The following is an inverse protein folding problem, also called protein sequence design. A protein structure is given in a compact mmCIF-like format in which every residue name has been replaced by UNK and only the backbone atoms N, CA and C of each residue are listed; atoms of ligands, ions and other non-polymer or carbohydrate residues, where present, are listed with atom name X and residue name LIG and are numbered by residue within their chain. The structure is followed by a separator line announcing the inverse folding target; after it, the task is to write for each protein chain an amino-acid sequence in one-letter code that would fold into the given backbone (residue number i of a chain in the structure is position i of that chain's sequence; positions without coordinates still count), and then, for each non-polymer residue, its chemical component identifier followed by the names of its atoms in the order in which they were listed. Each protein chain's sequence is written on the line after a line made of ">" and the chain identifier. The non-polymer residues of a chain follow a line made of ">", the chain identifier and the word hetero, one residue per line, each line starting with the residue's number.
data_IF_655415338661
#
_entry.id   IF_655415338661
#
_cell.length_a   1.000
_cell.length_b   1.000
_cell.length_c   1.000
_cell.angle_alpha   90.00
_cell.angle_beta   90.00
_cell.angle_gamma   90.00
#
_symmetry.space_group_name_H-M   'P 1'
#
loop_
_entity.id
_entity.type
_entity.pdbx_description
1 polymer ?
#
# COMPACT_ATOMS: atom_id res chain seq x y z
N UNK A 1 -7.55 19.15 -25.93
CA UNK A 1 -6.63 19.31 -24.69
C UNK A 1 -6.02 18.63 -23.72
N UNK A 2 -4.49 18.34 -24.16
CA UNK A 2 -4.03 17.41 -22.98
C UNK A 2 -4.26 17.06 -21.52
N UNK A 3 -4.26 15.95 -20.86
CA UNK A 3 -4.74 15.70 -19.80
C UNK A 3 -3.72 16.81 -18.38
N UNK A 4 -2.54 16.70 -18.67
CA UNK A 4 -1.79 17.58 -18.40
C UNK A 4 -1.99 19.01 -18.43
N UNK A 5 -2.14 19.43 -19.32
CA UNK A 5 -2.71 21.15 -19.67
C UNK A 5 -3.64 21.65 -18.69
N UNK A 6 -4.87 20.59 -19.01
CA UNK A 6 -5.67 20.78 -18.10
C UNK A 6 -5.80 20.65 -16.56
N UNK A 7 -4.92 20.07 -16.41
CA UNK A 7 -4.65 19.65 -15.02
C UNK A 7 -3.24 20.91 -14.72
N UNK A 8 -2.70 22.02 -14.85
CA UNK A 8 -1.82 22.89 -14.71
C UNK A 8 -3.10 24.04 -14.87
N UNK A 9 -3.91 23.57 -16.07
CA UNK A 9 -4.78 24.87 -15.33
C UNK A 9 -5.95 25.22 -13.99
N UNK A 10 -5.82 24.23 -13.68
CA UNK A 10 -7.30 23.49 -12.62
C UNK A 10 -6.20 24.01 -11.17
N UNK A 11 -5.08 24.00 -11.19
CA UNK A 11 -4.28 23.88 -10.64
C UNK A 11 -4.14 25.34 -10.34
N UNK A 12 -3.85 26.29 -11.40
CA UNK A 12 -3.56 27.82 -11.45
C UNK A 12 -4.94 28.48 -10.78
N UNK A 13 -5.94 28.15 -11.72
CA UNK A 13 -7.48 28.31 -11.36
C UNK A 13 -7.59 28.29 -9.86
N UNK A 14 -7.35 27.29 -9.19
CA UNK A 14 -6.91 26.89 -7.55
C UNK A 14 -6.47 28.31 -6.80
N UNK A 15 -5.59 28.60 -7.16
CA UNK A 15 -4.38 28.76 -6.50
C UNK A 15 -5.20 30.80 -6.59
N UNK A 16 -5.37 30.79 -7.76
CA UNK A 16 -5.93 32.76 -8.27
C UNK A 16 -7.21 32.53 -7.42
N UNK A 17 -8.14 31.80 -7.43
CA UNK A 17 -9.28 31.56 -6.53
C UNK A 17 -8.83 31.80 -5.13
N UNK A 18 -7.96 31.16 -4.75
CA UNK A 18 -7.22 31.33 -3.07
C UNK A 18 -6.58 32.34 -2.58
N UNK A 19 -5.59 33.05 -3.44
CA UNK A 19 -5.40 34.40 -3.51
C UNK A 19 -6.55 35.71 -3.94
N UNK A 20 -7.29 35.06 -4.57
CA UNK A 20 -8.60 36.52 -4.97
C UNK A 20 -9.55 36.65 -3.85
N UNK A 21 -9.76 35.12 -3.23
CA UNK A 21 -10.72 35.10 -1.82
C UNK A 21 -9.94 35.55 -0.40
N UNK A 22 -8.19 35.79 -0.39
CA UNK A 22 -7.76 36.04 0.52
C UNK A 22 -7.76 37.31 0.44
N UNK A 23 -7.17 38.28 -0.79
CA UNK A 23 -7.17 39.43 -0.68
C UNK A 23 -8.80 39.99 -0.98
N UNK A 24 -10.15 39.74 -0.82
CA UNK A 24 -11.24 40.45 -1.15
C UNK A 24 -11.54 40.47 0.91
N UNK A 25 -11.16 39.34 1.22
CA UNK A 25 -11.37 39.12 2.96
C UNK A 25 -10.14 40.08 3.79
N UNK A 26 -8.80 40.75 3.01
CA UNK A 26 -8.00 41.83 3.56
C UNK A 26 -8.63 43.24 3.02
N UNK A 27 -9.32 43.56 2.39
CA UNK A 27 -10.19 45.07 2.00
C UNK A 27 -10.94 44.92 2.71
N UNK A 28 -11.58 43.36 2.58
CA UNK A 28 -12.88 44.17 4.11
C UNK A 28 -12.95 44.00 5.05
N UNK A 29 -11.42 44.03 5.35
CA UNK A 29 -11.12 43.83 7.03
C UNK A 29 -10.37 45.25 7.27
N UNK A 30 -9.92 45.81 6.17
CA UNK A 30 -9.07 47.06 6.18
C UNK A 30 -9.62 48.10 6.21
N UNK A 31 -11.04 48.03 5.32
CA UNK A 31 -11.81 49.21 5.18
C UNK A 31 -12.75 49.54 6.09
N UNK A 32 -13.07 49.11 7.62
CA UNK A 32 -13.11 48.94 8.51
C UNK A 32 -12.30 49.73 9.92
N UNK A 33 -12.47 50.74 10.18
CA UNK A 33 -11.45 51.94 11.01
C UNK A 33 -12.52 51.71 12.30
N UNK A 34 -13.71 51.41 12.13
CA UNK A 34 -14.28 50.91 13.47
C UNK A 34 -15.66 49.91 13.47
N UNK A 35 -15.43 48.95 14.01
CA UNK A 35 -16.53 48.04 13.84
C UNK A 35 -15.84 46.58 13.97
N UNK A 36 -16.92 45.83 13.80
CA UNK A 36 -16.69 44.47 14.13
C UNK A 36 -15.93 43.62 13.14
N UNK A 37 -14.64 43.07 12.94
CA UNK A 37 -13.43 42.42 11.89
C UNK A 37 -14.13 41.24 11.31
N UNK A 38 -13.71 40.91 10.55
CA UNK A 38 -14.29 39.14 9.83
C UNK A 38 -14.23 38.04 10.83
N UNK A 39 -15.11 37.24 11.18
CA UNK A 39 -15.00 35.92 11.84
C UNK A 39 -14.04 35.26 12.40
N UNK A 40 -13.40 35.32 10.92
CA UNK A 40 -12.22 34.44 10.44
C UNK A 40 -11.22 35.06 9.85
N UNK A 41 -9.64 34.36 10.43
CA UNK A 41 -8.69 34.98 9.45
C UNK A 41 -8.82 35.00 7.91
N UNK A 42 -8.18 36.21 6.74
CA UNK A 42 -8.53 35.78 5.65
C UNK A 42 -7.89 35.11 4.91
N UNK A 43 -6.70 34.09 5.74
CA UNK A 43 -6.80 33.21 4.93
C UNK A 43 -7.73 31.33 4.54
N UNK A 44 -8.87 31.90 5.49
CA UNK A 44 -9.49 30.39 5.29
C UNK A 44 -10.76 30.82 4.64
N UNK A 45 -10.91 31.81 3.88
CA UNK A 45 -12.08 32.73 3.12
C UNK A 45 -11.20 32.13 1.52
N UNK A 46 -10.37 32.52 1.31
CA UNK A 46 -9.25 32.17 0.40
C UNK A 46 -9.44 30.28 0.25
N UNK A 47 -8.86 29.41 1.54
CA UNK A 47 -9.12 28.11 1.61
C UNK A 47 -10.56 28.00 1.33
N UNK A 48 -11.82 27.91 1.80
CA UNK A 48 -12.63 28.20 1.43
C UNK A 48 -13.54 27.98 0.10
N UNK A 49 -13.15 28.77 -0.72
CA UNK A 49 -12.86 29.28 -2.14
C UNK A 49 -12.51 28.07 -3.13
N UNK A 50 -10.91 27.97 -2.60
CA UNK A 50 -9.89 27.19 -3.60
C UNK A 50 -10.72 25.25 -3.15
N UNK A 51 -11.30 25.26 -1.60
CA UNK A 51 -11.35 23.67 -2.02
C UNK A 51 -13.20 23.45 -2.71
N UNK A 52 -13.83 24.41 -2.38
CA UNK A 52 -15.02 24.34 -3.27
C UNK A 52 -15.04 23.79 -5.02
N UNK A 53 -13.81 25.00 -5.10
CA UNK A 53 -13.45 24.47 -6.51
C UNK A 53 -12.67 23.55 -6.83
N UNK A 54 -12.16 22.73 -5.79
CA UNK A 54 -11.39 21.03 -6.02
C UNK A 54 -12.60 20.67 -6.44
N UNK A 55 -13.43 20.48 -5.25
CA UNK A 55 -14.30 19.40 -4.58
C UNK A 55 -14.91 19.21 -6.35
N UNK A 56 -15.75 20.51 -6.78
CA UNK A 56 -16.70 20.55 -7.62
C UNK A 56 -16.05 19.94 -8.75
N UNK A 57 -14.74 20.09 -9.03
CA UNK A 57 -14.32 19.77 -10.29
C UNK A 57 -13.92 18.31 -10.30
N UNK A 58 -13.56 17.86 -9.41
CA UNK A 58 -13.05 15.94 -8.95
C UNK A 58 -15.13 15.40 -8.53
N UNK A 59 -15.44 16.01 -8.29
CA UNK A 59 -17.06 15.31 -8.41
C UNK A 59 -17.29 15.32 -10.07
N UNK A 60 -17.10 16.19 -10.77
CA UNK A 60 -17.61 16.22 -12.68
C UNK A 60 -16.71 15.24 -13.37
N UNK A 61 -15.20 15.54 -12.54
CA UNK A 61 -14.31 14.65 -13.21
C UNK A 61 -14.54 13.15 -12.67
N UNK A 62 -14.84 12.75 -11.96
CA UNK A 62 -15.70 11.20 -11.04
C UNK A 62 -16.47 11.13 -12.66
N UNK A 63 -17.63 11.87 -12.39
CA UNK A 63 -19.03 11.23 -13.18
C UNK A 63 -18.54 11.39 -14.38
N UNK A 64 -17.69 12.07 -14.84
CA UNK A 64 -17.19 11.73 -16.43
C UNK A 64 -16.36 10.70 -16.84
N UNK A 65 -15.43 10.56 -15.87
CA UNK A 65 -14.79 9.26 -16.39
C UNK A 65 -15.55 7.89 -16.26
N UNK A 66 -16.55 7.64 -15.41
CA UNK A 66 -17.46 6.72 -15.37
C UNK A 66 -18.71 7.02 -16.47
N UNK A 67 -19.31 8.00 -16.65
CA UNK A 67 -19.91 8.18 -17.62
C UNK A 67 -19.03 7.84 -19.25
N UNK A 68 -18.58 8.18 -19.48
CA UNK A 68 -18.00 8.36 -20.55
C UNK A 68 -18.00 7.74 -21.52
N UNK A 69 -17.22 6.04 -21.44
CA UNK A 69 -17.27 4.97 -22.08
C UNK A 69 -19.03 4.38 -22.26
N UNK A 70 -19.46 4.35 -21.44
CA UNK A 70 -20.77 4.29 -21.62
C UNK A 70 -21.65 5.20 -22.56
N UNK A 71 -21.30 6.03 -22.39
CA UNK A 71 -22.07 7.63 -23.52
C UNK A 71 -21.46 7.27 -25.07
N UNK A 72 -19.92 6.43 -24.95
CA UNK A 72 -19.24 6.55 -26.31
C UNK A 72 -19.64 5.31 -26.87
N UNK A 73 -19.72 4.19 -25.88
CA UNK A 73 -20.02 2.75 -26.44
C UNK A 73 -21.94 3.11 -27.23
N UNK A 74 -22.91 4.10 -26.77
CA UNK A 74 -23.83 4.21 -27.29
C UNK A 74 -23.95 4.80 -28.42
N UNK A 75 -23.53 5.76 -28.41
CA UNK A 75 -23.43 6.58 -29.68
C UNK A 75 -22.61 5.73 -30.53
N UNK A 76 -21.41 4.99 -30.46
CA UNK A 76 -21.49 4.08 -31.80
C UNK A 76 -22.13 3.23 -32.23
N UNK A 77 -22.74 2.41 -31.33
CA UNK A 77 -23.82 1.30 -31.49
C UNK A 77 -24.80 1.83 -32.58
N UNK A 78 -24.98 3.07 -32.43
CA UNK A 78 -26.53 3.81 -33.17
C UNK A 78 -25.56 4.22 -34.76
N UNK A 79 -24.24 4.19 -35.19
CA UNK A 79 -23.59 4.46 -36.15
C UNK A 79 -23.05 3.15 -37.09
N UNK A 80 -22.93 2.18 -36.28
CA UNK A 80 -22.61 1.04 -36.75
C UNK A 80 -23.97 -0.25 -37.43
N UNK A 81 -23.30 0.09 -39.05
CA UNK A 81 -24.63 -0.58 -39.79
C UNK A 81 -24.65 -2.52 -39.09
N UNK A 82 -26.28 -2.68 -38.97
CA UNK A 82 -26.98 -3.63 -38.42
C UNK A 82 -26.38 -5.23 -39.08
N UNK A 83 -25.98 -5.15 -40.37
CA UNK A 83 -25.42 -5.83 -41.66
C UNK A 83 -23.70 -6.52 -40.94
N UNK A 84 -23.44 -5.44 -40.42
CA UNK A 84 -22.22 -5.80 -39.57
C UNK A 84 -22.15 -6.61 -38.10
N UNK A 85 -23.50 -5.89 -37.50
CA UNK A 85 -23.38 -6.94 -36.11
C UNK A 85 -23.47 -8.05 -36.33
N UNK A 86 -24.43 -8.54 -37.54
CA UNK A 86 -24.69 -10.14 -37.76
C UNK A 86 -23.93 -10.70 -38.30
N UNK A 87 -22.63 -10.22 -39.02
CA UNK A 87 -21.69 -10.55 -39.82
C UNK A 87 -20.59 -11.46 -38.37
N UNK A 88 -20.60 -10.80 -37.26
CA UNK A 88 -19.51 -10.61 -36.21
C UNK A 88 -20.18 -11.16 -34.77
N UNK A 89 -21.73 -12.96 -34.88
CA UNK A 89 -22.40 -12.86 -34.36
C UNK A 89 -22.99 -12.73 -33.18
N UNK A 90 -23.91 -11.27 -33.14
CA UNK A 90 -24.73 -10.72 -32.92
C UNK A 90 -24.79 -10.20 -31.80
N UNK A 91 -23.70 -10.18 -31.10
CA UNK A 91 -23.21 -9.49 -30.34
C UNK A 91 -22.70 -8.16 -30.51
N UNK A 92 -23.22 -6.96 -30.03
CA UNK A 92 -22.26 -5.43 -30.89
C UNK A 92 -21.68 -5.03 -29.33
N UNK A 93 -21.13 -5.69 -28.22
CA UNK A 93 -20.17 -5.47 -27.71
C UNK A 93 -19.09 -5.84 -28.23
N UNK A 94 -19.16 -6.94 -28.56
CA UNK A 94 -17.73 -7.47 -29.06
C UNK A 94 -17.21 -6.67 -30.06
N UNK A 95 -18.13 -6.38 -30.72
CA UNK A 95 -17.43 -5.51 -31.93
C UNK A 95 -17.28 -3.90 -31.64
N UNK A 96 -17.82 -3.56 -31.02
CA UNK A 96 -16.68 -2.04 -30.00
C UNK A 96 -15.67 -2.69 -29.52
N UNK A 97 -15.96 -3.89 -28.66
CA UNK A 97 -14.37 -4.01 -28.25
C UNK A 97 -12.90 -3.87 -29.56
N UNK A 98 -13.29 -4.48 -30.57
CA UNK A 98 -12.84 -4.56 -32.21
C UNK A 98 -12.37 -3.37 -32.12
N UNK A 99 -13.17 -2.25 -32.60
CA UNK A 99 -13.19 -1.21 -32.96
C UNK A 99 -12.66 -0.28 -31.89
N UNK A 100 -12.37 -0.56 -31.06
CA UNK A 100 -11.56 0.59 -29.61
C UNK A 100 -9.74 -0.17 -29.98
N UNK A 101 -9.78 -1.45 -30.00
CA UNK A 101 -8.85 -1.65 -30.15
C UNK A 101 -7.73 -2.03 -31.54
N UNK A 102 -8.34 -1.66 -32.44
CA UNK A 102 -8.08 -1.42 -33.75
C UNK A 102 -6.78 0.09 -33.46
N UNK A 103 -5.74 -0.26 -33.70
CA UNK A 103 -4.76 0.69 -33.71
C UNK A 103 -4.74 1.55 -35.43
N UNK A 104 -5.15 3.00 -35.28
CA UNK A 104 -5.30 3.40 -36.48
C UNK A 104 -3.90 3.81 -36.86
N UNK A 105 -2.90 3.70 -36.18
CA UNK A 105 -1.37 3.88 -36.64
C UNK A 105 -0.55 2.68 -37.49
N UNK A 106 -1.60 1.53 -37.20
CA UNK A 106 -0.78 0.03 -37.28
C UNK A 106 -1.68 -0.89 -38.32
N UNK A 107 -2.38 -0.34 -38.67
CA UNK A 107 -3.43 -1.14 -39.77
C UNK A 107 -3.32 -2.47 -40.42
N UNK A 108 -3.62 -3.64 -39.58
CA UNK A 108 -3.37 -4.77 -40.41
C UNK A 108 -4.09 -4.90 -41.68
N UNK A 109 -2.83 -5.99 -42.69
CA UNK A 109 -3.73 -6.10 -43.90
C UNK A 109 -4.27 -6.84 -43.90
N UNK A 110 -6.04 -6.56 -44.21
CA UNK A 110 -6.81 -7.22 -44.45
C UNK A 110 -8.10 -7.12 -43.36
N UNK A 111 -7.92 -5.71 -42.57
CA UNK A 111 -8.96 -5.54 -41.71
C UNK A 111 -10.45 -4.44 -42.37
N UNK A 112 -11.22 -5.27 -42.04
CA UNK A 112 -12.65 -4.61 -43.07
C UNK A 112 -12.65 -3.13 -42.72
N UNK A 113 -12.88 -1.93 -43.89
CA UNK A 113 -12.65 -0.65 -44.50
C UNK A 113 -13.89 -0.11 -43.08
N UNK A 114 -15.21 -0.44 -42.70
CA UNK A 114 -16.37 -0.46 -41.97
C UNK A 114 -15.65 -0.28 -40.36
N UNK A 115 -14.77 -1.30 -40.24
CA UNK A 115 -14.11 -1.30 -38.87
C UNK A 115 -12.89 -0.18 -38.81
N UNK A 116 -12.19 -0.01 -39.73
CA UNK A 116 -11.68 1.52 -39.28
C UNK A 116 -12.19 2.72 -39.94
N UNK A 117 -12.97 2.76 -40.43
CA UNK A 117 -13.86 3.80 -40.57
C UNK A 117 -14.54 4.37 -39.27
N UNK A 118 -15.10 3.42 -38.19
CA UNK A 118 -15.50 3.17 -37.10
C UNK A 118 -14.91 3.64 -36.29
N UNK A 119 -13.65 3.22 -36.22
CA UNK A 119 -12.33 3.60 -35.36
C UNK A 119 -11.77 4.49 -35.71
N UNK A 120 -11.67 5.25 -36.93
CA UNK A 120 -11.16 6.76 -36.63
C UNK A 120 -12.31 7.62 -36.74
N UNK A 121 -13.86 7.17 -36.25
CA UNK A 121 -14.96 7.89 -35.64
C UNK A 121 -14.72 8.05 -34.20
N UNK A 122 -14.49 7.12 -33.53
CA UNK A 122 -14.78 6.87 -32.41
C UNK A 122 -13.38 7.45 -32.00
N UNK A 123 -11.88 7.31 -32.48
CA UNK A 123 -11.06 8.72 -31.95
C UNK A 123 -11.63 10.13 -32.14
N UNK A 124 -12.45 10.02 -33.20
CA UNK A 124 -12.49 11.68 -33.10
C UNK A 124 -13.50 12.17 -32.29
N UNK A 125 -14.51 11.44 -31.82
CA UNK A 125 -15.63 11.75 -31.00
C UNK A 125 -14.81 11.61 -29.35
N UNK A 126 -13.84 10.75 -29.12
CA UNK A 126 -13.41 10.62 -28.21
C UNK A 126 -12.27 11.82 -27.63
N UNK A 127 -11.78 12.08 -28.34
CA UNK A 127 -11.03 13.71 -28.79
C UNK A 127 -12.35 14.65 -28.28
N UNK A 128 -13.07 14.82 -28.77
CA UNK A 128 -14.03 15.76 -28.65
C UNK A 128 -14.47 15.63 -27.71
N UNK A 129 -15.39 14.77 -26.86
CA UNK A 129 -15.61 14.54 -25.78
C UNK A 129 -15.07 14.70 -24.63
N UNK A 130 -13.39 14.74 -24.36
CA UNK A 130 -12.88 15.15 -24.01
C UNK A 130 -12.65 16.42 -23.55
N UNK A 131 -12.63 17.01 -24.75
CA UNK A 131 -12.63 18.55 -25.14
C UNK A 131 -13.66 19.52 -23.99
N UNK A 132 -14.84 19.02 -24.44
CA UNK A 132 -16.34 19.23 -24.08
C UNK A 132 -15.87 19.24 -22.50
N UNK A 133 -15.81 17.71 -22.36
CA UNK A 133 -15.98 17.54 -21.12
C UNK A 133 -14.93 18.66 -20.10
N UNK A 134 -13.89 18.83 -20.63
CA UNK A 134 -12.78 19.56 -19.50
C UNK A 134 -13.43 21.56 -19.90
N UNK A 135 -13.68 21.45 -21.06
CA UNK A 135 -14.59 22.94 -20.95
C UNK A 135 -15.81 22.99 -20.08
N UNK A 136 -16.33 21.97 -20.22
CA UNK A 136 -17.76 21.98 -18.61
C UNK A 136 -17.43 22.08 -17.88
N UNK A 137 -16.13 21.36 -17.29
CA UNK A 137 -15.77 21.17 -15.88
C UNK A 137 -14.66 22.36 -15.34
N UNK A 138 -13.83 23.08 -16.21
CA UNK A 138 -13.42 24.63 -16.33
C UNK A 138 -14.78 25.66 -15.97
N UNK A 139 -15.65 25.98 -16.52
CA UNK A 139 -17.11 26.48 -16.59
C UNK A 139 -17.72 26.48 -15.53
N UNK A 140 -17.77 24.65 -14.85
CA UNK A 140 -18.10 24.72 -13.61
C UNK A 140 -17.54 25.07 -11.96
N UNK A 141 -16.11 24.51 -12.38
CA UNK A 141 -15.25 25.34 -11.79
C UNK A 141 -15.25 26.81 -11.20
N UNK A 142 -15.19 27.52 -12.35
CA UNK A 142 -15.49 29.08 -12.55
C UNK A 142 -16.55 29.52 -12.03
N UNK A 143 -17.71 28.94 -11.99
CA UNK A 143 -19.04 29.50 -11.27
C UNK A 143 -18.85 28.91 -10.11
N UNK A 144 -18.41 28.45 -9.36
CA UNK A 144 -18.54 27.97 -8.17
C UNK A 144 -17.32 28.64 -7.27
N UNK A 145 -16.05 28.84 -7.94
CA UNK A 145 -15.24 30.13 -7.62
C UNK A 145 -16.06 31.28 -7.37
N UNK A 146 -16.23 31.98 -8.10
CA UNK A 146 -17.18 33.04 -8.42
C UNK A 146 -17.93 33.17 -7.23
N UNK A 147 -19.25 31.90 -7.09
CA UNK A 147 -19.94 32.42 -5.77
C UNK A 147 -19.60 31.90 -4.79
N UNK A 148 -18.21 31.19 -4.58
CA UNK A 148 -17.71 31.04 -3.31
C UNK A 148 -17.05 32.35 -2.51
N UNK A 149 -16.29 33.09 -3.80
CA UNK A 149 -15.73 34.36 -3.62
C UNK A 149 -17.07 35.47 -3.55
N UNK A 150 -18.07 35.37 -4.01
CA UNK A 150 -19.50 36.61 -3.16
C UNK A 150 -20.10 36.14 -2.35
N UNK A 151 -19.98 34.96 -1.71
CA UNK A 151 -20.39 34.52 -0.31
C UNK A 151 -19.57 35.41 0.66
N UNK A 152 -18.68 35.75 0.56
CA UNK A 152 -17.65 36.30 1.65
C UNK A 152 -18.24 37.68 2.22
N UNK A 153 -18.59 37.30 3.76
CA UNK A 153 -19.38 38.23 4.62
C UNK A 153 -19.33 38.18 5.66
N UNK A 154 -19.23 38.81 6.57
CA UNK A 154 -19.01 39.69 7.75
C UNK A 154 -20.18 38.31 9.05
N UNK A 155 -21.17 37.97 8.04
CA UNK A 155 -21.81 37.15 8.63
C UNK A 155 -21.21 35.21 8.74
N UNK A 156 -20.49 35.06 7.58
CA UNK A 156 -20.14 34.04 6.85
C UNK A 156 -18.53 33.54 7.62
N UNK A 157 -19.06 32.31 8.66
CA UNK A 157 -17.85 31.94 9.13
C UNK A 157 -16.74 30.67 8.39
N UNK A 158 -15.77 31.22 7.63
CA UNK A 158 -15.40 30.60 6.79
C UNK A 158 -14.39 29.69 7.65
N UNK A 159 -13.86 29.64 8.44
CA UNK A 159 -12.85 28.56 9.77
C UNK A 159 -13.97 27.42 9.43
N UNK A 160 -15.16 27.74 9.98
CA UNK A 160 -15.67 26.35 10.74
C UNK A 160 -16.61 25.98 9.22
N UNK A 161 -16.57 26.52 7.97
CA UNK A 161 -16.91 26.21 7.11
C UNK A 161 -15.78 24.65 6.65
N UNK A 162 -14.63 25.59 6.07
CA UNK A 162 -13.47 24.75 6.02
C UNK A 162 -13.07 23.55 6.84
N UNK A 163 -12.82 24.09 8.11
CA UNK A 163 -12.78 22.51 9.03
C UNK A 163 -14.26 21.27 9.19
N UNK A 164 -15.00 21.99 9.14
CA UNK A 164 -16.63 20.90 8.46
C UNK A 164 -16.20 20.05 7.27
N UNK A 165 -15.61 20.74 6.33
CA UNK A 165 -15.48 20.47 4.93
C UNK A 165 -14.60 19.63 5.05
N UNK A 166 -13.07 19.33 5.74
CA UNK A 166 -12.09 18.79 5.63
C UNK A 166 -12.43 17.61 6.71
N UNK A 167 -13.52 18.19 7.89
CA UNK A 167 -13.54 16.65 8.73
C UNK A 167 -14.96 15.87 7.36
N UNK A 168 -15.48 16.17 6.67
CA UNK A 168 -16.29 15.47 6.21
C UNK A 168 -15.25 14.57 4.93
N UNK A 169 -14.36 15.43 4.40
CA UNK A 169 -13.07 14.83 3.09
C UNK A 169 -12.74 13.42 3.71
N UNK A 170 -11.83 13.87 5.20
CA UNK A 170 -11.29 12.56 6.02
C UNK A 170 -12.24 11.37 6.80
N UNK A 171 -13.61 11.94 6.70
CA UNK A 171 -14.69 10.85 7.44
C UNK A 171 -15.11 10.08 5.47
N UNK A 172 -14.76 10.60 4.79
CA UNK A 172 -15.08 10.34 3.35
C UNK A 172 -14.03 9.10 3.17
N UNK A 173 -13.05 9.47 2.77
CA UNK A 173 -11.70 8.64 2.93
C UNK A 173 -11.25 7.79 3.27
N UNK A 174 -11.91 7.91 5.08
CA UNK A 174 -11.54 6.92 6.09
C UNK A 174 -12.78 5.85 5.90
N UNK A 175 -14.17 6.40 5.16
CA UNK A 175 -15.17 4.84 4.92
C UNK A 175 -14.45 4.46 3.91
N UNK A 176 -13.95 5.16 2.67
CA UNK A 176 -13.82 4.67 1.41
C UNK A 176 -12.84 3.16 2.10
N UNK A 177 -12.12 3.86 2.53
CA UNK A 177 -10.52 3.07 2.96
C UNK A 177 -11.30 1.73 3.51
N UNK A 178 -12.22 1.44 4.69
CA UNK A 178 -12.77 0.97 5.66
C UNK A 178 -13.83 -0.21 4.46
N UNK A 179 -14.56 0.13 3.62
CA UNK A 179 -15.07 -0.46 2.31
C UNK A 179 -14.19 -0.94 1.98
N UNK A 180 -13.18 -0.76 0.96
CA UNK A 180 -12.17 -1.56 0.70
C UNK A 180 -11.94 -2.63 1.43
N UNK A 181 -11.41 -2.38 2.46
CA UNK A 181 -10.57 -3.10 3.53
C UNK A 181 -11.87 -4.44 3.48
N UNK A 182 -12.81 -4.00 3.57
CA UNK A 182 -14.03 -5.03 3.98
C UNK A 182 -14.54 -5.83 2.60
N UNK A 183 -13.99 -5.50 1.55
CA UNK A 183 -14.20 -5.63 -0.01
C UNK A 183 -13.28 -6.90 0.14
N UNK A 184 -11.81 -6.62 0.34
CA UNK A 184 -10.78 -7.33 0.04
C UNK A 184 -10.85 -8.45 1.01
N UNK A 185 -11.48 -8.78 2.10
CA UNK A 185 -11.64 -9.76 3.28
C UNK A 185 -12.71 -10.59 1.98
N UNK A 186 -13.96 -10.13 2.43
CA UNK A 186 -15.05 -10.78 1.47
C UNK A 186 -15.10 -11.29 0.54
N UNK A 187 -14.08 -10.64 -0.49
CA UNK A 187 -13.25 -11.09 -1.73
C UNK A 187 -12.76 -12.59 -1.10
N UNK A 188 -11.45 -12.53 -0.72
CA UNK A 188 -10.66 -14.00 -0.37
C UNK A 188 -11.26 -14.71 0.59
N UNK A 189 -12.47 -14.54 1.41
CA UNK A 189 -13.46 -15.92 1.80
C UNK A 189 -14.01 -16.28 0.83
N UNK A 190 -14.91 -15.89 -0.22
CA UNK A 190 -15.76 -16.21 -1.24
C UNK A 190 -14.78 -16.62 -2.38
N UNK A 191 -13.65 -16.69 -2.83
CA UNK A 191 -13.25 -17.47 -3.29
C UNK A 191 -12.00 -18.58 -2.49
N UNK A 192 -11.50 -18.18 -1.01
CA UNK A 192 -11.39 -19.28 0.33
C UNK A 192 -12.38 -20.27 -0.39
N UNK A 193 -13.30 -20.36 -0.05
CA UNK A 193 -14.52 -21.36 0.54
C UNK A 193 -15.07 -21.79 -0.80
N UNK A 194 -14.49 -21.04 -2.06
CA UNK A 194 -14.67 -22.32 -3.20
C UNK A 194 -13.48 -23.27 -3.35
N UNK A 195 -12.76 -22.88 -3.05
CA UNK A 195 -11.21 -23.72 -2.94
C UNK A 195 -11.59 -25.01 -1.78
N UNK A 196 -11.90 -24.12 -0.39
CA UNK A 196 -12.44 -25.61 0.28
C UNK A 196 -13.30 -25.98 0.20
N UNK A 197 -14.72 -26.24 -0.91
CA UNK A 197 -15.73 -26.94 -2.19
C UNK A 197 -14.63 -28.58 -2.26
N UNK A 198 -13.39 -28.08 -2.95
CA UNK A 198 -12.20 -29.11 -3.83
C UNK A 198 -11.16 -29.46 -2.77
N UNK A 199 -10.79 -28.67 -1.87
CA UNK A 199 -10.09 -29.22 -1.32
C UNK A 199 -10.48 -29.63 0.59
N UNK A 200 -10.27 -30.69 0.93
CA UNK A 200 -10.78 -30.57 2.60
C UNK A 200 -9.99 -29.60 3.53
N UNK A 201 -10.57 -28.81 4.01
CA UNK A 201 -10.24 -28.08 5.36
C UNK A 201 -8.92 -28.38 6.25
N UNK A 202 -8.58 -29.71 6.47
CA UNK A 202 -8.44 -30.07 7.36
C UNK A 202 -6.79 -30.52 6.82
N UNK A 203 -7.28 -31.23 5.93
CA UNK A 203 -6.23 -31.66 4.90
C UNK A 203 -5.45 -30.73 4.13
N UNK A 204 -5.43 -29.21 3.76
CA UNK A 204 -4.72 -28.04 4.31
C UNK A 204 -4.24 -27.66 5.51
N UNK A 205 -5.27 -27.15 6.00
CA UNK A 205 -4.37 -26.76 7.65
C UNK A 205 -3.13 -27.78 7.95
N UNK A 206 -3.35 -29.05 8.12
CA UNK A 206 -2.11 -29.85 8.91
C UNK A 206 -1.36 -31.10 7.88
N UNK A 207 -1.66 -30.69 6.71
CA UNK A 207 -0.90 -31.33 5.44
C UNK A 207 0.37 -30.90 5.60
N UNK A 208 1.89 -31.99 5.33
CA UNK A 208 3.09 -31.69 5.67
C UNK A 208 3.09 -32.18 4.26
N UNK A 209 2.84 -31.90 2.84
CA UNK A 209 2.90 -32.07 1.31
C UNK A 209 2.39 -31.05 0.95
N UNK A 210 3.29 -29.81 0.13
CA UNK A 210 2.82 -28.87 -0.83
C UNK A 210 3.48 -29.62 -2.12
N UNK A 211 2.55 -29.17 -3.00
CA UNK A 211 2.77 -29.27 -4.29
C UNK A 211 1.73 -29.17 -5.48
N UNK A 212 1.23 -27.63 -5.87
CA UNK A 212 -0.34 -27.66 -6.13
C UNK A 212 -0.40 -27.77 -7.97
N UNK A 213 0.53 -28.57 -8.18
CA UNK A 213 1.13 -28.83 -9.72
C UNK A 213 -0.26 -29.98 -9.64
N UNK A 214 -1.08 -29.23 -10.43
CA UNK A 214 -2.45 -29.60 -10.57
C UNK A 214 -2.11 -29.91 -12.30
N UNK A 215 -2.81 -31.21 -13.52
CA UNK A 215 -2.91 -31.02 -15.00
C UNK A 215 -4.20 -30.01 -15.28
N UNK A 216 -3.57 -28.63 -15.95
CA UNK A 216 -4.67 -27.75 -16.59
C UNK A 216 -4.90 -27.99 -17.60
N UNK A 217 -4.73 -29.39 -18.70
CA UNK A 217 -5.00 -29.01 -19.92
C UNK A 217 -5.34 -30.71 -19.91
N UNK A 218 -6.74 -31.32 -20.73
CA UNK A 218 -7.13 -32.63 -20.59
C UNK A 218 -5.68 -33.43 -21.95
N UNK A 219 -5.23 -34.49 -21.23
CA UNK A 219 -4.44 -35.06 -21.37
C UNK A 219 -2.52 -35.12 -20.98
N UNK A 220 -2.67 -33.99 -20.13
CA UNK A 220 -1.53 -34.01 -19.62
C UNK A 220 -1.25 -34.94 -17.92
N UNK A 221 -0.08 -35.31 -17.68
CA UNK A 221 0.03 -36.48 -16.69
C UNK A 221 0.52 -35.65 -15.47
N UNK A 222 -0.16 -34.92 -14.71
CA UNK A 222 0.33 -34.60 -13.39
C UNK A 222 -0.34 -35.18 -12.10
N UNK A 223 -0.10 -34.96 -11.09
CA UNK A 223 -0.17 -35.34 -9.61
C UNK A 223 -1.91 -35.19 -9.12
N UNK A 224 -2.30 -35.11 -8.70
CA UNK A 224 -3.53 -34.86 -8.23
C UNK A 224 -3.29 -33.51 -6.83
N UNK A 225 -2.24 -32.68 -6.72
CA UNK A 225 -1.67 -31.85 -6.43
C UNK A 225 -2.11 -32.07 -4.77
N UNK A 226 -0.70 -31.87 -3.85
CA UNK A 226 -1.09 -31.32 -3.04
C UNK A 226 -1.35 -30.30 -1.76
N UNK A 227 -1.86 -29.74 -0.98
CA UNK A 227 -2.22 -28.44 -0.55
C UNK A 227 -1.92 -28.09 0.69
N UNK A 228 -0.61 -28.99 1.21
CA UNK A 228 -1.01 -28.76 2.61
C UNK A 228 -0.18 -27.92 3.47
N UNK A 229 -0.17 -27.17 4.11
CA UNK A 229 -0.10 -25.41 4.38
C UNK A 229 1.27 -25.61 5.63
N UNK A 230 1.78 -26.80 6.27
CA UNK A 230 2.57 -26.97 7.15
C UNK A 230 3.88 -26.51 7.01
N UNK A 231 4.54 -27.46 6.22
CA UNK A 231 5.81 -26.89 5.31
C UNK A 231 5.84 -25.25 4.71
N UNK A 232 5.14 -24.61 4.23
CA UNK A 232 4.79 -23.01 3.78
C UNK A 232 4.98 -22.40 5.12
N UNK A 233 4.42 -22.55 6.08
CA UNK A 233 4.31 -21.79 7.27
C UNK A 233 5.38 -21.98 8.17
N UNK A 234 5.89 -23.34 8.14
CA UNK A 234 7.36 -23.20 8.85
C UNK A 234 8.19 -22.49 8.59
N UNK A 235 8.54 -22.47 7.13
CA UNK A 235 8.88 -21.91 6.10
C UNK A 235 9.02 -20.29 6.58
N UNK A 236 7.99 -19.83 6.63
CA UNK A 236 7.48 -18.38 7.42
C UNK A 236 7.94 -18.06 8.38
N UNK A 237 7.86 -19.19 9.45
CA UNK A 237 8.29 -18.74 10.83
C UNK A 237 9.70 -18.71 10.82
N UNK A 238 10.58 -19.84 9.92
CA UNK A 238 11.83 -20.04 10.00
C UNK A 238 12.50 -18.62 9.85
N UNK A 239 12.23 -18.32 8.84
CA UNK A 239 12.70 -16.82 8.05
C UNK A 239 12.69 -15.53 8.56
N UNK A 240 10.86 -15.34 9.27
CA UNK A 240 11.46 -14.38 10.06
C UNK A 240 11.52 -14.39 11.60
N UNK A 241 12.06 -16.37 11.71
CA UNK A 241 12.82 -15.83 13.18
C UNK A 241 14.08 -15.77 13.38
N UNK A 242 15.00 -15.47 11.98
CA UNK A 242 16.37 -15.10 11.31
C UNK A 242 16.32 -13.78 11.33
N UNK A 243 15.32 -13.14 10.41
CA UNK A 243 15.33 -11.63 10.23
C UNK A 243 15.25 -11.31 11.70
N UNK A 244 14.30 -11.53 12.91
CA UNK A 244 14.00 -11.11 13.92
C UNK A 244 15.55 -11.13 15.10
N UNK A 245 15.90 -12.65 14.74
CA UNK A 245 17.43 -12.75 15.57
C UNK A 245 18.36 -11.36 15.36
N UNK A 246 18.39 -10.91 14.05
CA UNK A 246 19.05 -10.09 13.65
C UNK A 246 18.99 -8.50 14.09
N UNK A 247 17.74 -8.54 13.66
CA UNK A 247 16.82 -6.79 13.95
C UNK A 247 16.87 -6.33 14.92
N UNK A 248 16.55 -7.29 15.81
CA UNK A 248 15.90 -6.80 17.29
C UNK A 248 17.06 -6.55 17.99
N UNK A 249 18.17 -7.40 18.13
CA UNK A 249 19.42 -6.63 18.64
C UNK A 249 20.32 -5.42 18.35
N UNK A 250 20.19 -5.47 16.93
CA UNK A 250 21.15 -4.54 16.21
C UNK A 250 19.96 -3.20 16.48
N UNK A 251 18.48 -3.12 16.02
CA UNK A 251 17.99 -2.24 16.26
C UNK A 251 17.65 -1.56 17.30
N UNK A 252 18.04 -2.59 18.40
CA UNK A 252 17.17 -2.09 19.87
C UNK A 252 18.31 -1.17 20.33
N UNK A 253 19.70 -2.00 20.54
CA UNK A 253 20.80 -1.14 21.11
C UNK A 253 21.45 -0.14 19.65
N UNK A 254 20.94 0.06 18.49
CA UNK A 254 21.12 1.55 17.69
C UNK A 254 19.94 2.37 18.44
N UNK A 255 18.57 2.34 18.27
CA UNK A 255 17.60 3.09 18.96
C UNK A 255 18.32 3.71 20.83
N UNK A 256 18.83 2.80 21.25
CA UNK A 256 19.49 3.18 23.08
C UNK A 256 20.15 4.24 23.06
N UNK A 257 21.21 3.68 22.05
CA UNK A 257 22.46 4.50 21.86
C UNK A 257 21.82 6.42 21.09
N UNK A 258 21.19 5.91 20.14
CA UNK A 258 20.99 7.20 19.67
C UNK A 258 19.78 8.44 20.39
N UNK A 259 19.29 7.63 21.46
CA UNK A 259 18.20 8.14 22.06
C UNK A 259 18.70 8.58 23.28
N UNK A 260 19.75 7.97 24.03
CA UNK A 260 20.59 8.49 25.39
C UNK A 260 22.26 8.78 25.34
N UNK A 261 23.01 7.71 24.26
CA UNK A 261 24.15 8.45 24.45
C UNK A 261 24.75 9.07 23.35
N UNK A 262 24.37 9.32 21.92
CA UNK A 262 24.74 10.10 21.02
C UNK A 262 24.53 11.47 21.21
N UNK A 263 25.52 12.23 20.55
CA UNK A 263 25.52 13.58 20.71
C UNK A 263 24.61 14.27 19.93
N UNK A 264 24.42 15.13 19.92
CA UNK A 264 22.86 15.72 18.90
C UNK A 264 23.16 15.60 17.49
N UNK A 265 24.69 16.08 17.15
CA UNK A 265 25.19 15.95 15.87
C UNK A 265 25.27 14.49 14.94
N UNK A 266 25.74 13.59 16.08
CA UNK A 266 25.83 12.34 15.33
C UNK A 266 24.66 11.46 15.22
N UNK A 267 23.30 11.97 15.88
CA UNK A 267 21.86 11.66 15.99
C UNK A 267 21.53 12.37 14.62
N UNK A 268 21.72 13.65 14.31
CA UNK A 268 21.15 14.36 12.88
C UNK A 268 21.32 13.68 11.40
N UNK A 269 22.66 13.12 11.95
CA UNK A 269 23.40 12.53 11.03
C UNK A 269 23.10 11.18 10.54
N UNK A 270 22.97 10.39 11.74
CA UNK A 270 22.65 8.77 11.70
C UNK A 270 20.72 8.47 11.48
N UNK A 271 20.08 8.82 12.16
CA UNK A 271 18.68 8.82 12.35
C UNK A 271 18.42 9.16 10.88
N UNK A 272 18.24 9.63 10.01
CA UNK A 272 18.50 9.90 8.09
C UNK A 272 18.54 9.21 7.60
N UNK A 273 19.72 8.97 8.04
CA UNK A 273 20.66 7.77 7.23
C UNK A 273 19.92 6.06 6.99
N UNK A 274 19.66 5.74 8.38
CA UNK A 274 18.95 4.83 8.69
C UNK A 274 17.41 4.88 8.52
N UNK A 275 16.78 6.23 8.21
CA UNK A 275 15.44 6.05 7.26
C UNK A 275 15.77 5.89 5.49
N UNK A 276 16.52 6.46 5.31
CA UNK A 276 17.34 6.36 3.78
C UNK A 276 17.38 4.80 3.64
N UNK A 277 17.92 4.20 4.43
CA UNK A 277 17.69 2.64 4.65
C UNK A 277 16.08 1.73 4.24
N UNK A 278 15.69 2.19 5.08
CA UNK A 278 13.85 1.74 5.31
C UNK A 278 13.54 2.24 3.87
N UNK A 279 14.21 3.51 3.05
CA UNK A 279 13.22 3.27 1.73
C UNK A 279 13.77 2.88 0.78
N UNK A 280 14.56 2.59 0.55
CA UNK A 280 15.10 1.08 -0.53
C UNK A 280 14.05 0.02 -0.97
N UNK A 281 13.82 -0.13 -1.95
CA UNK A 281 13.17 -1.00 -2.37
C UNK A 281 13.22 -2.56 -2.02
N UNK A 282 12.33 -3.45 -1.72
CA UNK A 282 12.84 -4.55 -1.27
C UNK A 282 12.96 -5.44 -2.39
N UNK A 283 12.91 -5.29 -3.93
CA UNK A 283 13.71 -5.94 -4.70
C UNK A 283 14.78 -5.74 -4.48
N UNK A 284 15.37 -4.82 -4.02
CA UNK A 284 17.05 -4.50 -4.70
C UNK A 284 17.79 -5.28 -3.32
N UNK A 285 17.09 -5.26 -2.12
CA UNK A 285 17.21 -6.41 -0.89
C UNK A 285 17.89 -8.14 -1.67
N UNK A 286 16.05 -7.85 -2.32
CA UNK A 286 16.52 -9.47 -2.55
C UNK A 286 17.61 -9.80 -3.91
N UNK A 287 17.80 -9.25 -4.89
CA UNK A 287 18.70 -9.33 -5.27
C UNK A 287 20.05 -9.10 -5.02
N UNK A 288 20.01 -8.05 -4.06
CA UNK A 288 21.46 -8.29 -3.31
C UNK A 288 21.48 -9.38 -2.32
N UNK A 289 20.72 -9.96 -1.86
CA UNK A 289 20.57 -11.57 -1.32
C UNK A 289 21.28 -12.35 -2.17
N UNK A 290 20.35 -12.78 -3.27
CA UNK A 290 20.46 -13.95 -4.01
C UNK A 290 22.20 -13.87 -4.52
N UNK A 291 22.68 -13.00 -4.97
CA UNK A 291 24.03 -12.71 -5.96
C UNK A 291 25.06 -12.32 -4.79
N UNK A 292 24.92 -11.92 -3.77
CA UNK A 292 25.91 -11.29 -3.08
C UNK A 292 26.29 -12.23 -2.14
N UNK A 293 25.13 -12.13 -1.21
CA UNK A 293 24.84 -12.57 0.17
C UNK A 293 24.85 -14.06 0.44
N UNK A 294 23.91 -14.61 -0.40
CA UNK A 294 23.95 -16.32 -0.64
C UNK A 294 25.43 -16.97 -1.18
N UNK A 295 25.65 -16.43 -2.02
CA UNK A 295 27.20 -16.99 -2.49
C UNK A 295 28.37 -16.95 -1.38
N UNK A 296 28.62 -15.53 -0.73
CA UNK A 296 29.37 -15.58 0.15
C UNK A 296 29.39 -16.60 1.42
N UNK A 297 27.96 -16.18 1.46
CA UNK A 297 27.47 -17.36 3.05
C UNK A 297 28.09 -18.63 2.67
N UNK A 298 27.63 -18.96 1.64
CA UNK A 298 27.84 -20.49 1.17
C UNK A 298 29.49 -20.99 0.92
N UNK A 299 30.47 -20.32 0.38
CA UNK A 299 32.02 -20.00 0.07
C UNK A 299 32.53 -19.90 1.66
N UNK A 300 32.09 -19.08 2.64
CA UNK A 300 32.23 -18.78 4.05
C UNK A 300 32.02 -19.54 4.65
N UNK A 301 31.02 -20.18 4.86
CA UNK A 301 30.41 -20.94 5.95
C UNK A 301 30.94 -22.98 5.19
N UNK A 302 31.17 -23.11 4.17
CA UNK A 302 31.52 -24.38 3.12
C UNK A 302 32.93 -24.37 3.33
N UNK A 303 33.94 -23.19 4.03
CA UNK A 303 34.46 -23.68 4.84
C UNK A 303 35.62 -24.52 6.60
N UNK A 304 34.01 -24.33 6.69
CA UNK A 304 34.04 -24.87 7.80
C UNK A 304 33.46 -26.02 7.99
N UNK A 305 33.16 -26.69 6.75
CA UNK A 305 32.66 -27.67 6.91
C UNK A 305 30.95 -28.07 6.52
N UNK A 306 30.29 -26.79 6.39
CA UNK A 306 28.63 -26.92 6.49
C UNK A 306 28.49 -26.42 5.16
N UNK A 307 26.89 -27.29 4.83
CA UNK A 307 27.25 -27.12 3.40
C UNK A 307 25.21 -26.78 3.78
N UNK A 308 26.22 -25.11 2.81
CA UNK A 308 24.55 -24.21 2.94
C UNK A 308 24.43 -24.19 0.79
N UNK A 309 22.82 -24.12 1.34
CA UNK A 309 22.38 -23.76 0.01
C UNK A 309 22.68 -22.21 -0.41
N UNK A 310 22.82 -21.90 -2.03
CA UNK A 310 22.74 -20.37 -1.90
C UNK A 310 21.85 -19.66 -1.61
N UNK A 311 20.46 -20.44 -2.32
CA UNK A 311 19.08 -20.20 -1.78
C UNK A 311 18.77 -20.48 -0.34
N UNK A 312 18.81 -20.11 0.63
CA UNK A 312 18.75 -20.74 2.29
C UNK A 312 18.12 -19.53 2.84
N UNK A 313 17.36 -20.44 3.81
CA UNK A 313 16.24 -18.93 5.14
C UNK A 313 17.49 -18.04 5.57
N UNK A 314 18.85 -18.75 5.98
CA UNK A 314 19.51 -17.59 6.55
C UNK A 314 20.01 -16.44 5.40
N UNK A 315 20.51 -16.92 4.09
CA UNK A 315 20.84 -15.62 3.45
C UNK A 315 19.35 -14.86 3.58
N UNK A 316 18.07 -15.29 2.86
CA UNK A 316 17.12 -14.35 3.10
C UNK A 316 16.60 -13.51 4.18
N UNK A 317 17.06 -14.10 5.36
CA UNK A 317 15.96 -13.81 6.74
C UNK A 317 17.52 -12.73 7.19
N UNK A 318 18.81 -13.34 6.80
CA UNK A 318 19.72 -11.87 7.14
C UNK A 318 19.64 -10.81 6.47
N UNK A 319 19.43 -10.58 5.33
CA UNK A 319 19.13 -9.24 4.59
C UNK A 319 18.03 -8.95 5.03
N UNK A 320 16.76 -9.92 5.14
CA UNK A 320 15.41 -8.93 5.64
C UNK A 320 15.84 -8.55 7.13
N UNK A 321 16.43 -8.91 7.92
CA UNK A 321 17.15 -8.77 9.10
C UNK A 321 17.75 -6.85 8.94
N UNK A 322 18.37 -7.36 7.94
CA UNK A 322 19.39 -5.60 7.78
C UNK A 322 18.09 -4.65 7.53
N UNK A 323 16.95 -4.74 6.39
CA UNK A 323 16.29 -4.22 6.28
C UNK A 323 15.41 -3.86 6.96
N UNK A 324 14.76 -4.36 8.28
CA UNK A 324 14.27 -4.18 9.62
C UNK A 324 14.73 -3.68 11.04
N UNK A 325 16.07 -3.59 10.40
CA UNK A 325 17.04 -2.46 11.69
C UNK A 325 16.63 -1.10 11.66
N UNK A 326 16.39 -0.84 10.59
CA UNK A 326 15.74 0.68 10.40
C UNK A 326 14.74 1.10 11.19
N UNK A 327 13.66 0.31 10.90
CA UNK A 327 12.39 0.26 11.45
C UNK A 327 12.23 0.13 13.21
N UNK A 328 12.40 -0.77 13.29
CA UNK A 328 13.26 -1.26 14.91
C UNK A 328 13.39 0.02 15.41
N UNK A 329 14.86 0.66 15.00
CA UNK A 329 15.62 1.70 15.86
C UNK A 329 14.80 2.75 16.10
N UNK A 330 13.90 3.48 14.78
CA UNK A 330 13.27 4.51 14.65
C UNK A 330 11.89 3.99 15.50
N UNK A 331 11.23 3.36 15.14
CA UNK A 331 10.30 3.08 16.60
C UNK A 331 10.88 3.12 18.04
N UNK A 332 12.01 2.10 18.16
CA UNK A 332 11.96 2.21 19.92
C UNK A 332 13.10 3.77 20.22
N UNK A 333 13.48 4.14 19.28
CA UNK A 333 14.13 5.96 19.49
C UNK A 333 12.68 6.56 19.72
N UNK A 334 11.60 6.68 18.67
CA UNK A 334 10.54 7.37 19.83
C UNK A 334 9.86 7.60 20.69
N UNK A 335 10.12 6.09 20.99
CA UNK A 335 9.43 5.55 22.40
C UNK A 335 10.45 5.72 23.50
N UNK A 336 11.12 5.49 23.57
CA UNK A 336 12.72 6.13 24.51
C UNK A 336 12.75 7.02 24.96
N UNK A 337 12.62 8.05 23.84
CA UNK A 337 12.61 9.56 23.83
C UNK A 337 10.91 10.17 24.80
N UNK A 338 9.95 9.36 24.68
CA UNK A 338 8.60 9.51 24.93
C UNK A 338 8.69 9.80 26.93
N UNK A 339 9.75 8.53 27.33
CA UNK A 339 9.33 8.34 28.40
C UNK A 339 9.97 9.82 29.26
N UNK A 340 9.19 10.39 30.25
CA UNK A 340 9.02 12.04 30.77
C UNK A 340 10.67 12.11 31.26
N UNK A 341 11.27 13.35 31.27
CA UNK A 341 12.91 13.66 31.90
C UNK A 341 12.55 13.70 33.05
N UNK A 342 11.74 14.27 33.93
CA UNK A 342 11.02 14.24 35.38
C UNK A 342 11.93 12.52 35.86
N UNK A 343 11.38 11.29 35.42
CA UNK A 343 12.41 9.80 35.71
C UNK A 343 13.77 9.84 35.23
N UNK A 344 14.75 10.61 34.76
CA UNK A 344 15.37 10.87 34.73
C UNK A 344 16.26 11.38 34.99
N UNK A 345 15.68 12.80 35.54
CA UNK A 345 16.34 13.73 36.74
C UNK A 345 16.41 13.00 38.19
N UNK A 346 15.33 12.50 38.00
CA UNK A 346 15.50 11.92 39.42
C UNK A 346 16.29 10.87 39.63
N UNK A 347 16.45 9.83 38.58
CA UNK A 347 17.23 8.72 38.94
C UNK A 347 18.94 9.60 39.16
N UNK A 348 19.35 10.71 38.57
CA UNK A 348 20.58 11.32 38.31
C UNK A 348 20.60 11.88 39.86
N UNK A 349 19.49 12.39 40.54
CA UNK A 349 19.36 12.90 42.01
C UNK A 349 19.39 12.54 42.60
N UNK A 350 19.01 10.59 42.88
CA UNK A 350 19.50 9.76 43.41
C UNK A 350 20.99 9.11 43.26
N UNK A 351 22.22 9.69 42.59
CA UNK A 351 23.17 9.14 42.66
C UNK A 351 23.09 8.03 41.45
N UNK A 352 22.13 7.73 40.58
CA UNK A 352 22.64 6.43 39.63
C UNK A 352 23.32 6.85 38.52
N UNK A 353 24.17 5.65 37.82
CA UNK A 353 25.25 6.30 36.85
C UNK A 353 23.76 6.28 35.13
N UNK A 354 24.39 7.06 34.46
CA UNK A 354 23.94 6.93 32.83
C UNK A 354 23.52 5.43 32.79
N UNK A 355 24.09 4.48 32.71
CA UNK A 355 23.81 3.15 32.55
C UNK A 355 22.44 2.49 33.48
N UNK A 356 23.15 2.97 35.12
CA UNK A 356 21.66 2.42 35.79
C UNK A 356 20.48 3.26 35.40
N UNK A 357 20.45 4.39 35.08
CA UNK A 357 19.02 4.80 34.28
C UNK A 357 18.85 4.54 33.32
N UNK A 358 19.15 4.35 32.55
CA UNK A 358 18.74 3.36 31.01
C UNK A 358 18.41 2.30 31.79
N UNK A 359 19.09 1.23 32.00
CA UNK A 359 18.92 -0.22 32.36
C UNK A 359 17.47 -0.37 33.55
N UNK A 360 17.24 0.06 34.30
CA UNK A 360 16.50 0.43 35.45
C UNK A 360 15.02 1.54 35.08
N UNK A 361 15.44 2.12 34.82
CA UNK A 361 13.69 3.37 34.47
C UNK A 361 13.53 3.25 33.33
N UNK A 362 14.84 3.47 32.33
CA UNK A 362 14.21 4.12 30.90
C UNK A 362 13.71 2.66 30.27
N UNK A 363 14.49 1.71 29.95
CA UNK A 363 14.00 0.68 29.37
C UNK A 363 12.75 0.09 29.91
N UNK A 364 12.33 0.10 31.52
CA UNK A 364 11.40 -0.72 31.38
C UNK A 364 9.95 0.33 32.02
N UNK A 365 10.35 1.51 31.45
CA UNK A 365 9.53 2.49 31.06
C UNK A 365 9.09 2.65 29.78
N UNK A 366 10.24 1.99 29.07
CA UNK A 366 9.55 2.52 27.65
C UNK A 366 9.42 0.71 26.90
N UNK A 367 9.27 -0.05 27.81
CA UNK A 367 9.06 -1.76 27.16
C UNK A 367 8.13 -1.86 26.40
N UNK A 368 7.28 -1.68 26.91
CA UNK A 368 6.08 -1.23 26.29
C UNK A 368 5.70 -1.07 24.80
N UNK A 369 6.34 0.12 24.79
CA UNK A 369 6.14 0.15 23.25
C UNK A 369 7.11 0.02 22.22
N UNK A 370 8.75 -0.39 22.90
CA UNK A 370 9.16 -1.66 22.22
C UNK A 370 8.76 -2.61 21.71
N UNK A 371 7.71 -3.21 23.12
CA UNK A 371 7.36 -4.62 22.43
C UNK A 371 6.23 -4.04 21.03
N UNK A 372 5.44 -3.08 21.46
CA UNK A 372 4.92 -2.80 20.55
C UNK A 372 5.79 -2.74 18.76
N UNK A 373 7.01 -1.74 18.87
CA UNK A 373 7.76 -1.65 17.37
C UNK A 373 8.49 -3.08 17.10
N UNK A 374 9.02 -3.82 17.69
CA UNK A 374 8.87 -5.06 18.06
C UNK A 374 7.87 -6.22 17.31
N UNK A 375 6.83 -5.86 17.35
CA UNK A 375 5.62 -6.90 16.88
C UNK A 375 4.90 -6.43 15.38
N UNK A 376 5.25 -4.89 15.50
CA UNK A 376 5.01 -4.56 14.43
C UNK A 376 5.82 -4.93 13.00
N UNK A 377 7.40 -4.80 13.46
CA UNK A 377 8.20 -5.48 13.05
C UNK A 377 8.42 -7.20 12.48
N UNK A 378 7.97 -7.73 13.42
CA UNK A 378 7.66 -9.10 12.93
C UNK A 378 6.10 -9.74 11.96
N UNK A 379 4.93 -8.71 11.90
CA UNK A 379 3.93 -8.92 11.23
C UNK A 379 4.51 -7.79 9.74
N UNK A 380 5.66 -7.28 9.68
CA UNK A 380 6.22 -6.79 8.29
C UNK A 380 6.73 -7.79 7.78
N UNK A 381 7.59 -8.95 8.75
CA UNK A 381 8.48 -9.85 8.41
C UNK A 381 7.94 -10.60 7.18
N UNK A 382 6.69 -11.19 8.42
CA UNK A 382 6.08 -12.28 8.02
C UNK A 382 5.40 -12.16 6.58
N UNK A 383 5.31 -11.11 6.52
CA UNK A 383 4.24 -10.23 4.75
C UNK A 383 5.49 -10.36 4.13
N UNK A 384 6.52 -10.31 3.77
CA UNK A 384 7.82 -9.52 3.48
C UNK A 384 7.72 -10.74 1.93
N UNK A 385 8.04 -11.16 0.71
CA UNK A 385 7.51 -11.18 0.01
C UNK A 385 8.78 -11.47 -1.33
N UNK A 386 9.41 -10.15 -1.90
CA UNK A 386 10.24 -9.80 -2.75
C UNK A 386 11.69 -10.34 -2.23
N UNK A 387 12.21 -10.53 -1.00
CA UNK A 387 13.36 -10.60 -0.43
C UNK A 387 13.19 -12.31 -0.51
N UNK A 388 12.29 -13.00 -0.32
CA UNK A 388 11.84 -14.04 0.02
C UNK A 388 12.16 -14.99 -1.34
N UNK A 389 11.48 -14.13 -2.31
CA UNK A 389 11.20 -15.22 -3.87
C UNK A 389 12.57 -15.01 -4.37
N UNK A 390 13.54 -13.87 -3.91
CA UNK A 390 14.71 -13.80 -4.76
C UNK A 390 16.08 -14.93 -4.27
N UNK A 391 16.13 -14.91 -2.76
CA UNK A 391 16.90 -15.15 -1.87
C UNK A 391 16.54 -16.53 -0.98
N UNK A 392 15.24 -16.97 -1.11
CA UNK A 392 15.15 -18.20 0.35
C UNK A 392 14.62 -19.62 -0.63
N UNK A 393 14.32 -19.32 -2.35
CA UNK A 393 13.99 -20.96 -2.89
C UNK A 393 12.29 -20.38 -2.62
N UNK A 394 12.07 -21.14 -3.74
CA UNK A 394 10.22 -21.61 -3.89
C UNK A 394 9.97 -23.06 -3.45
N UNK A 395 11.30 -24.06 -2.98
CA UNK A 395 10.38 -25.39 -2.76
C UNK A 395 9.66 -25.20 -1.72
N UNK A 396 8.69 -25.69 -1.28
CA UNK A 396 8.13 -26.22 0.43
C UNK A 396 8.30 -27.39 0.89
N UNK A 397 10.09 -27.27 1.48
CA UNK A 397 10.89 -28.07 2.21
C UNK A 397 10.15 -27.86 3.49
N UNK A 398 9.61 -28.88 4.26
CA UNK A 398 9.69 -28.99 5.81
C UNK A 398 10.78 -29.14 6.41
N UNK A 399 11.63 -28.35 6.77
CA UNK A 399 12.70 -28.01 7.33
C UNK A 399 13.00 -27.01 8.59
N UNK A 400 13.64 -27.08 9.32
CA UNK A 400 14.06 -26.18 10.95
C UNK A 400 15.43 -25.86 10.79
N UNK A 401 16.36 -26.34 9.26
CA UNK A 401 17.47 -26.06 9.34
C UNK A 401 17.79 -24.65 8.51
N UNK A 402 18.19 -23.65 8.52
CA UNK A 402 18.73 -22.45 8.27
C UNK A 402 18.95 -22.32 6.94
N UNK A 403 20.24 -23.45 7.12
CA UNK A 403 21.25 -23.64 5.71
C UNK A 403 20.42 -23.97 4.38
N UNK A 404 19.08 -24.33 5.10
CA UNK A 404 17.84 -24.90 3.39
C UNK A 404 17.04 -24.20 2.94
N UNK A 405 17.66 -24.19 1.63
CA UNK A 405 16.37 -23.56 0.79
C UNK A 405 14.31 -23.84 1.45
N UNK A 406 13.98 -22.93 1.98
CA UNK A 406 12.66 -23.01 2.11
C UNK A 406 11.98 -22.04 1.09
N UNK A 407 10.63 -22.02 1.42
CA UNK A 407 9.54 -21.00 0.91
C UNK A 407 8.40 -20.53 2.08
N UNK A 408 7.81 -19.57 1.66
CA UNK A 408 7.03 -18.85 2.66
C UNK A 408 5.59 -19.01 1.82
N UNK A 409 4.46 -18.44 2.40
CA UNK A 409 3.26 -18.35 2.06
C UNK A 409 3.08 -17.56 1.07
N UNK A 410 3.47 -15.91 1.19
CA UNK A 410 3.32 -14.87 0.35
C UNK A 410 3.96 -15.31 -1.19
N UNK A 411 5.16 -16.03 -0.95
CA UNK A 411 6.07 -16.42 -2.30
C UNK A 411 4.92 -17.47 -2.99
N UNK A 412 4.55 -18.41 -2.05
CA UNK A 412 3.25 -19.33 -2.63
C UNK A 412 1.99 -18.82 -3.05
N UNK A 413 1.18 -17.92 -2.56
CA UNK A 413 0.53 -16.87 -3.18
C UNK A 413 1.48 -15.86 -4.61
N UNK A 414 2.38 -15.59 -4.68
CA UNK A 414 2.81 -14.85 -5.91
C UNK A 414 3.09 -16.22 -7.09
N UNK A 415 3.60 -17.61 -6.51
CA UNK A 415 4.08 -18.25 -8.10
C UNK A 415 2.61 -19.10 -8.17
N UNK A 416 1.63 -18.95 -7.49
CA UNK A 416 0.29 -19.80 -8.18
C UNK A 416 -0.18 -18.57 -8.50
N UNK A 417 -0.04 -17.13 -8.42
CA UNK A 417 -1.07 -15.78 -9.49
C UNK A 417 -0.38 -15.99 -10.50
N UNK A 418 1.03 -16.01 -10.72
CA UNK A 418 2.24 -15.98 -11.96
C UNK A 418 1.88 -17.00 -13.10
N UNK A 419 1.42 -17.01 -14.38
CA UNK A 419 1.96 -17.90 -14.95
C UNK A 419 0.47 -17.53 -15.86
N UNK A 420 -0.22 -19.03 -16.79
CA UNK A 420 -1.01 -19.48 -16.92
C UNK A 420 -2.25 -19.69 -16.33
N UNK A 421 -3.41 -18.79 -15.59
CA UNK A 421 -4.30 -19.12 -14.78
C UNK A 421 -5.64 -19.51 -15.23
N UNK A 422 -5.93 -20.64 -14.87
CA UNK A 422 -7.38 -20.79 -14.64
C UNK A 422 -8.09 -20.54 -13.35
N UNK A 423 -9.07 -19.29 -13.67
CA UNK A 423 -9.55 -19.01 -12.68
C UNK A 423 -10.72 -19.46 -11.50
N UNK A 424 -11.16 -20.76 -11.92
CA UNK A 424 -11.67 -21.71 -11.26
C UNK A 424 -10.77 -23.04 -11.00
N UNK A 425 -9.33 -23.31 -11.41
CA UNK A 425 -8.91 -24.62 -10.81
C UNK A 425 -8.17 -24.47 -9.21
N UNK A 426 -8.13 -25.37 -8.57
CA UNK A 426 -7.49 -25.80 -7.02
C UNK A 426 -6.53 -25.33 -7.12
N UNK A 427 -5.95 -24.68 -8.02
CA UNK A 427 -4.26 -24.16 -7.84
C UNK A 427 -4.61 -22.58 -7.73
N UNK A 428 -5.18 -22.04 -8.61
CA UNK A 428 -5.06 -20.30 -8.44
C UNK A 428 -6.18 -20.27 -7.42
N UNK A 429 -7.15 -21.07 -6.94
CA UNK A 429 -8.02 -20.72 -5.58
C UNK A 429 -7.25 -20.96 -4.58
N UNK A 430 -6.40 -21.69 -4.15
CA UNK A 430 -4.89 -21.85 -3.21
C UNK A 430 -4.84 -20.70 -2.83
N UNK A 431 -4.17 -19.81 -3.99
CA UNK A 431 -3.47 -18.39 -3.38
C UNK A 431 -4.07 -17.72 -2.12
N UNK A 432 -5.69 -17.73 -2.60
CA UNK A 432 -6.88 -16.97 -1.73
C UNK A 432 -7.69 -17.61 -0.60
N UNK A 433 -6.71 -19.48 -0.41
CA UNK A 433 -7.11 -20.03 0.88
C UNK A 433 -5.65 -19.66 1.68
N UNK A 434 -4.59 -19.64 1.03
CA UNK A 434 -3.63 -19.14 1.50
C UNK A 434 -3.06 -17.86 2.59
N UNK A 435 -4.08 -17.04 1.63
CA UNK A 435 -3.92 -15.50 1.41
C UNK A 435 -4.94 -15.29 2.79
N UNK A 436 -6.04 -15.86 3.16
CA UNK A 436 -7.00 -15.79 4.26
C UNK A 436 -6.16 -16.88 5.30
N UNK A 437 -5.81 -17.43 5.24
CA UNK A 437 -5.37 -18.52 6.70
C UNK A 437 -4.35 -17.61 6.96
N UNK A 438 -3.24 -16.71 6.23
CA UNK A 438 -2.38 -15.82 6.73
C UNK A 438 -2.60 -14.93 7.39
N UNK A 439 -3.88 -14.03 6.67
CA UNK A 439 -4.83 -12.97 7.09
C UNK A 439 -4.80 -13.68 8.82
N UNK A 440 -5.79 -14.71 9.26
CA UNK A 440 -6.08 -15.00 10.04
C UNK A 440 -4.77 -15.09 11.62
N UNK A 441 -3.81 -15.87 11.02
CA UNK A 441 -2.57 -16.32 11.70
C UNK A 441 -2.03 -14.71 11.79
N UNK A 442 -1.96 -14.02 11.13
CA UNK A 442 -0.90 -12.30 11.63
C UNK A 442 -1.88 -11.87 12.72
N UNK A 443 -3.35 -11.76 11.96
CA UNK A 443 -4.37 -10.93 12.81
C UNK A 443 -4.34 -11.70 14.76
N UNK A 444 -4.00 -12.88 14.42
CA UNK A 444 -4.47 -13.81 15.94
C UNK A 444 -2.53 -13.40 16.79
N UNK A 445 -1.57 -13.59 16.18
CA UNK A 445 -0.43 -12.91 16.65
C UNK A 445 -0.52 -11.54 16.99
N UNK A 446 -1.30 -10.59 16.01
CA UNK A 446 -1.02 -9.18 16.48
C UNK A 446 -2.02 -8.59 17.93
N UNK A 447 -2.85 -9.62 17.90
CA UNK A 447 -4.25 -9.45 19.03
C UNK A 447 -3.01 -10.27 20.25
N UNK A 448 -2.51 -11.41 20.44
CA UNK A 448 -1.55 -11.61 21.26
C UNK A 448 -1.38 -10.68 21.92
N UNK A 449 -0.18 -9.77 20.79
CA UNK A 449 0.51 -9.02 20.99
C UNK A 449 0.09 -7.93 21.32
N UNK A 450 -0.88 -7.20 21.10
CA UNK A 450 -1.30 -6.02 21.78
C UNK A 450 -1.77 -6.92 23.41
N UNK A 451 -2.55 -7.59 23.62
CA UNK A 451 -2.67 -7.65 24.63
C UNK A 451 -1.74 -7.85 25.91
N UNK A 452 -0.40 -8.39 25.59
CA UNK A 452 1.15 -8.52 26.03
C UNK A 452 1.63 -7.21 26.75
N UNK A 453 1.13 -5.98 25.38
CA UNK A 453 1.54 -4.94 25.45
C UNK A 453 0.75 -3.97 26.81
N UNK A 454 -0.55 -4.41 26.36
CA UNK A 454 -1.34 -4.17 27.48
C UNK A 454 -0.99 -4.16 29.08
N UNK A 455 -0.64 -5.22 29.29
CA UNK A 455 -0.80 -5.92 30.28
C UNK A 455 0.47 -5.33 31.22
N UNK A 456 1.44 -5.52 30.30
CA UNK A 456 2.79 -4.72 30.78
C UNK A 456 2.53 -3.33 30.79
N UNK A 457 2.21 -2.30 30.08
CA UNK A 457 1.77 -1.41 30.19
C UNK A 457 1.58 -0.69 31.87
N UNK A 458 2.84 0.23 32.26
CA UNK A 458 2.53 0.94 33.55
C UNK A 458 1.80 2.01 33.24
N UNK A 459 1.14 2.71 34.10
CA UNK A 459 0.65 3.74 33.98
C UNK A 459 1.11 5.03 34.76
N UNK A 460 2.27 5.84 34.47
CA UNK A 460 3.02 6.90 34.82
C UNK A 460 1.45 7.73 34.73
N UNK A 461 0.34 7.91 35.05
CA UNK A 461 0.35 9.15 35.44
C UNK A 461 0.40 10.06 36.34
#
# INVERSE_FOLDING_TARGET
>A
MGFWSFFFIIVFLGLTTQWYGTNKALKLNSNIKEGPKLPSLPSYYGANAFLWLVISVLLFLIVWVFSKPHILDYILIQNIPKALIDEFGGTPNMLIDIIKATDISNIFPGTNPIIIENALYYNKIDKLSDSIAYSIILFVGLTVSIFSINRISFLFKARQAVEKTNINLLILCSTIAIIATIGIILSLIFEALRFFEKVNFFDFLFGFNWSPQTAIREGQVASDGAFGAIPIFSGTLLITFVAMFVAIPIGLFSAIYLAEYAKPSVRSTFKPILEILAGVPTVVYGFFAAITVGPFLKNFVGEFGFNIASESAIAAGGVMGIMIIPFISSLSDDVIRAVPQNLRDGSYAMGATKSETVKKIILPAALPGIMGAVLLAISRAIGETMIVVMAAGISANLTLNPFESVTTVTVQIVTLLVGDQEFDSAKTLAAFALGITLFFATLFLNIIALRIVQKYREKYD
#
